data_IF_606431726998
#
_entry.id   IF_606431726998
#
_cell.length_a   1.000
_cell.length_b   1.000
_cell.length_c   1.000
_cell.angle_alpha   90.00
_cell.angle_beta   90.00
_cell.angle_gamma   90.00
#
_symmetry.space_group_name_H-M   'P 1'
#
loop_
_entity.id
_entity.type
_entity.pdbx_description
1 polymer ?
#
# COMPACT_ATOMS: atom_id res chain seq x y z
N UNK A 1 -30.25 -23.03 18.61
CA UNK A 1 -29.13 -22.99 18.20
C UNK A 1 -28.03 -22.91 19.29
N UNK A 2 -27.20 -24.13 19.21
CA UNK A 2 -25.70 -24.22 20.69
C UNK A 2 -25.11 -23.75 20.14
N UNK A 3 -24.55 -22.70 20.90
CA UNK A 3 -22.93 -21.72 20.30
C UNK A 3 -22.05 -22.64 20.53
N UNK A 4 -21.27 -22.58 19.60
CA UNK A 4 -19.85 -23.71 19.27
C UNK A 4 -19.13 -22.77 20.50
N UNK A 5 -18.95 -22.98 21.65
CA UNK A 5 -17.82 -22.02 22.43
C UNK A 5 -16.76 -22.30 21.49
N UNK A 6 -15.94 -20.86 20.50
CA UNK A 6 -14.50 -20.92 20.28
C UNK A 6 -13.82 -20.50 20.93
N UNK A 7 -12.48 -20.74 21.27
CA UNK A 7 -11.22 -20.18 22.09
C UNK A 7 -11.17 -19.30 21.47
N UNK A 8 -10.31 -18.00 21.63
CA UNK A 8 -9.79 -17.24 21.30
C UNK A 8 -8.32 -17.87 20.15
N UNK A 9 -7.84 -18.30 20.40
CA UNK A 9 -6.98 -19.05 20.10
C UNK A 9 -7.45 -19.66 18.42
N UNK A 10 -8.50 -20.13 18.73
CA UNK A 10 -9.43 -20.58 17.28
C UNK A 10 -9.82 -19.88 16.60
N UNK A 11 -10.57 -18.60 17.29
CA UNK A 11 -10.98 -17.54 16.05
C UNK A 11 -9.73 -16.76 15.42
N UNK A 12 -8.42 -16.42 16.14
CA UNK A 12 -7.28 -16.02 15.77
C UNK A 12 -6.86 -16.68 14.59
N UNK A 13 -6.73 -18.29 15.02
CA UNK A 13 -6.00 -19.25 14.10
C UNK A 13 -6.96 -18.96 12.41
N UNK A 14 -8.35 -18.73 12.80
CA UNK A 14 -9.32 -18.78 11.52
C UNK A 14 -9.04 -17.26 10.43
N UNK A 15 -9.04 -16.10 11.37
CA UNK A 15 -8.40 -15.05 10.89
C UNK A 15 -7.15 -14.83 10.05
N UNK A 16 -6.22 -15.40 11.06
CA UNK A 16 -4.65 -15.28 9.94
C UNK A 16 -5.01 -16.47 8.75
N UNK A 17 -5.48 -17.89 8.68
CA UNK A 17 -5.74 -18.41 7.89
C UNK A 17 -6.51 -17.91 7.01
N UNK A 18 -7.74 -17.17 6.84
CA UNK A 18 -8.58 -16.19 5.81
C UNK A 18 -7.62 -15.08 5.54
N UNK A 19 -6.70 -14.32 6.20
CA UNK A 19 -6.02 -13.43 5.71
C UNK A 19 -4.89 -13.73 4.33
N UNK A 20 -4.63 -15.11 4.88
CA UNK A 20 -3.25 -15.57 4.12
C UNK A 20 -4.01 -16.41 2.68
N UNK A 21 -4.96 -16.69 3.31
CA UNK A 21 -5.94 -16.95 1.77
C UNK A 21 -6.42 -16.10 0.63
N UNK A 22 -7.00 -14.97 1.28
CA UNK A 22 -6.62 -14.18 0.76
C UNK A 22 -6.08 -13.04 -0.28
N UNK A 23 -5.06 -13.16 0.84
CA UNK A 23 -3.56 -12.52 0.13
C UNK A 23 -3.14 -13.43 -1.00
N UNK A 24 -3.23 -14.63 -1.11
CA UNK A 24 -2.76 -15.77 -1.79
C UNK A 24 -3.46 -15.51 -3.60
N UNK A 25 -4.94 -15.16 -3.06
CA UNK A 25 -5.43 -15.28 -4.07
C UNK A 25 -5.49 -14.07 -4.82
N UNK A 26 -5.19 -12.62 -3.88
CA UNK A 26 -4.91 -11.44 -5.07
C UNK A 26 -3.57 -11.86 -5.57
N UNK A 27 -2.61 -12.56 -4.83
CA UNK A 27 -1.14 -12.77 -5.64
C UNK A 27 -0.94 -13.44 -6.65
N UNK A 28 -2.24 -14.48 -6.84
CA UNK A 28 -2.31 -15.14 -7.66
C UNK A 28 -2.98 -14.30 -9.09
N UNK A 29 -3.57 -13.75 -8.75
CA UNK A 29 -4.60 -13.09 -9.74
C UNK A 29 -3.59 -11.38 -10.38
N UNK A 30 -2.72 -10.58 -9.14
CA UNK A 30 -1.39 -9.77 -10.05
C UNK A 30 -0.25 -10.82 -11.00
N UNK A 31 -0.39 -12.16 -10.37
CA UNK A 31 0.88 -13.12 -11.32
C UNK A 31 0.43 -13.22 -12.59
N UNK A 32 -0.82 -13.42 -12.61
CA UNK A 32 -1.84 -13.75 -14.41
C UNK A 32 -2.07 -12.28 -15.15
N UNK A 33 -1.92 -10.96 -14.61
CA UNK A 33 -2.51 -9.90 -14.78
C UNK A 33 -0.63 -9.03 -15.91
N UNK A 34 -0.18 -10.16 -15.50
CA UNK A 34 1.63 -9.52 -15.20
C UNK A 34 2.03 -8.45 -15.06
N UNK A 35 1.11 -7.25 -15.23
CA UNK A 35 1.15 -5.95 -14.69
C UNK A 35 0.32 -5.34 -13.30
N UNK A 36 1.27 -4.64 -12.73
CA UNK A 36 0.27 -3.91 -11.79
C UNK A 36 0.73 -2.63 -11.20
N UNK A 37 -0.24 -1.94 -10.29
CA UNK A 37 0.84 -0.46 -9.87
C UNK A 37 0.61 -0.76 -8.38
N UNK A 38 1.20 0.29 -7.56
CA UNK A 38 0.98 0.02 -6.45
C UNK A 38 0.49 1.58 -5.38
N UNK A 39 -0.59 1.32 -4.28
CA UNK A 39 -0.64 3.04 -3.76
C UNK A 39 -0.30 2.75 -2.56
N UNK A 40 0.46 3.85 -1.96
CA UNK A 40 1.41 3.08 -0.70
C UNK A 40 0.73 4.60 -0.15
N UNK A 41 0.12 4.21 1.42
CA UNK A 41 -0.50 5.30 2.24
C UNK A 41 0.12 4.98 3.85
N UNK A 42 0.51 5.83 4.02
CA UNK A 42 1.32 5.80 5.76
C UNK A 42 0.35 6.11 6.48
N UNK A 43 0.44 5.13 7.77
CA UNK A 43 -1.04 5.25 8.45
C UNK A 43 -0.27 5.42 9.75
N UNK A 44 -1.07 5.54 11.14
CA UNK A 44 -0.39 5.33 12.57
C UNK A 44 -1.69 4.44 12.99
N UNK A 45 -1.12 3.55 14.17
CA UNK A 45 -2.07 2.73 14.44
C UNK A 45 -2.73 3.24 15.70
N UNK A 46 -3.08 2.46 16.75
CA UNK A 46 -4.09 3.02 17.83
C UNK A 46 -2.59 3.25 18.95
N UNK A 47 -1.89 2.71 18.77
CA UNK A 47 -0.27 2.24 19.58
C UNK A 47 0.89 3.35 19.37
N UNK A 48 0.24 4.09 18.41
CA UNK A 48 1.00 5.03 17.30
C UNK A 48 2.53 4.79 16.82
N UNK A 49 2.37 3.57 16.41
CA UNK A 49 3.28 3.06 15.23
C UNK A 49 2.83 2.98 13.85
N UNK A 50 3.86 3.23 13.63
CA UNK A 50 3.77 3.58 11.79
C UNK A 50 3.39 2.28 11.27
N UNK A 51 2.99 2.85 10.01
CA UNK A 51 2.02 1.34 9.31
C UNK A 51 2.04 1.76 7.96
N UNK A 52 2.11 1.26 6.82
CA UNK A 52 2.44 1.40 5.53
C UNK A 52 1.41 0.63 5.20
N UNK A 53 0.28 0.67 4.40
CA UNK A 53 -0.94 0.64 3.89
C UNK A 53 -0.87 0.37 1.90
N UNK A 54 -0.36 -0.79 1.52
CA UNK A 54 -0.22 -1.26 0.61
C UNK A 54 -1.20 -1.86 -0.58
N UNK A 55 -1.80 -1.20 -1.09
CA UNK A 55 -2.70 -1.34 -2.35
C UNK A 55 -2.53 -1.78 -3.60
N UNK A 56 -2.73 -2.64 -3.82
CA UNK A 56 -2.53 -3.20 -5.62
C UNK A 56 -3.70 -2.75 -6.42
N UNK A 57 -3.40 -2.37 -7.79
CA UNK A 57 -4.14 -1.96 -8.36
C UNK A 57 -3.56 -3.17 -9.63
N UNK A 58 -4.56 -3.94 -10.58
CA UNK A 58 -4.42 -5.16 -11.25
C UNK A 58 -5.45 -4.89 -12.43
N UNK A 59 -5.21 -5.96 -13.31
CA UNK A 59 -6.24 -6.85 -14.46
C UNK A 59 -6.88 -7.65 -13.83
N UNK A 60 -7.43 -8.11 -13.46
CA UNK A 60 -8.44 -9.47 -12.99
C UNK A 60 -8.96 -10.00 -14.54
N UNK A 61 -8.53 -10.80 -15.05
CA UNK A 61 -8.33 -11.69 -16.14
C UNK A 61 -9.92 -12.24 -16.17
N UNK A 62 -10.20 -13.17 -14.85
CA UNK A 62 -11.27 -14.19 -14.73
C UNK A 62 -12.93 -13.08 -15.00
N UNK A 63 -12.31 -11.27 -14.51
CA UNK A 63 -13.48 -10.47 -14.38
C UNK A 63 -13.99 -9.81 -15.61
N UNK A 64 -12.70 -9.85 -16.12
CA UNK A 64 -12.14 -8.58 -17.06
C UNK A 64 -12.20 -7.40 -17.21
N UNK A 65 -12.18 -6.95 -15.42
CA UNK A 65 -12.00 -5.85 -15.37
C UNK A 65 -10.53 -5.25 -14.24
N UNK A 66 -10.63 -3.83 -14.21
CA UNK A 66 -9.54 -3.43 -13.41
C UNK A 66 -9.87 -3.20 -11.76
N UNK A 67 -9.22 -3.97 -10.89
CA UNK A 67 -9.55 -4.71 -9.42
C UNK A 67 -8.30 -3.26 -8.79
N UNK A 68 -8.80 -2.91 -7.81
CA UNK A 68 -8.05 -2.64 -6.71
C UNK A 68 -7.68 -3.30 -5.12
N UNK A 69 -7.02 -3.81 -4.31
CA UNK A 69 -7.12 -4.45 -3.07
C UNK A 69 -6.03 -4.07 -2.20
N UNK A 70 -6.44 -4.56 -0.89
CA UNK A 70 -5.29 -4.26 -0.14
C UNK A 70 -4.28 -5.75 -0.32
N UNK A 71 -2.84 -5.39 -0.07
CA UNK A 71 -2.06 -6.40 -0.64
C UNK A 71 -1.13 -6.58 -0.05
N UNK A 72 -1.18 -5.93 1.17
CA UNK A 72 -0.03 -5.88 2.58
C UNK A 72 -0.15 -4.74 3.36
N UNK A 73 -0.06 -5.23 4.90
CA UNK A 73 -0.37 -4.07 6.10
C UNK A 73 0.46 -4.45 6.48
N UNK A 74 1.86 -3.78 6.72
CA UNK A 74 3.52 -3.66 7.37
C UNK A 74 3.74 -2.90 8.24
N UNK A 75 4.03 -3.11 9.73
CA UNK A 75 4.66 -2.15 10.23
C UNK A 75 5.84 -1.58 10.16
N UNK A 76 6.08 -0.04 9.96
CA UNK A 76 7.11 0.56 10.67
C UNK A 76 8.01 0.46 11.31
N UNK A 77 9.11 0.50 11.24
CA UNK A 77 10.04 1.00 12.66
C UNK A 77 9.76 2.88 12.62
N UNK A 78 9.90 3.13 14.29
CA UNK A 78 9.75 4.45 14.62
C UNK A 78 10.54 5.71 14.04
N UNK A 79 11.70 5.49 13.11
CA UNK A 79 12.09 6.18 12.34
C UNK A 79 12.15 5.93 10.94
N UNK A 80 10.69 6.03 10.17
CA UNK A 80 10.65 5.78 8.77
C UNK A 80 11.47 6.41 7.86
N UNK A 81 12.51 5.71 7.56
CA UNK A 81 13.13 6.61 6.26
C UNK A 81 12.82 5.53 4.94
N UNK A 82 13.11 6.43 4.23
CA UNK A 82 12.50 5.97 2.60
C UNK A 82 13.24 4.68 2.39
N UNK A 83 14.36 4.38 2.93
CA UNK A 83 15.46 3.08 2.99
C UNK A 83 14.47 1.87 3.34
N UNK A 84 13.80 2.00 4.87
CA UNK A 84 13.07 1.53 5.95
C UNK A 84 11.91 1.02 5.07
N UNK A 85 11.24 2.14 4.58
CA UNK A 85 9.90 1.54 3.77
C UNK A 85 10.37 0.82 2.59
N UNK A 86 10.83 0.95 1.81
CA UNK A 86 11.68 -0.12 0.70
C UNK A 86 12.08 -1.53 0.91
N UNK A 87 12.89 -1.53 1.95
CA UNK A 87 13.34 -2.49 2.77
C UNK A 87 12.27 -3.88 2.62
N UNK A 88 10.91 -2.64 3.49
CA UNK A 88 9.42 -3.92 3.80
C UNK A 88 9.36 -3.99 2.86
N UNK A 89 9.11 -3.40 2.02
CA UNK A 89 8.20 -3.14 0.29
C UNK A 89 9.02 -4.58 -0.53
N UNK A 90 9.97 -4.31 -0.53
CA UNK A 90 10.81 -5.05 -1.43
C UNK A 90 11.30 -6.65 -0.66
N UNK A 91 11.02 -7.07 0.57
CA UNK A 91 10.77 -8.19 1.13
C UNK A 91 9.65 -8.79 0.70
N UNK A 92 8.57 -8.10 0.85
CA UNK A 92 7.25 -8.48 0.82
C UNK A 92 7.04 -8.72 -1.13
N UNK A 93 8.10 -8.46 -2.21
CA UNK A 93 7.73 -8.25 -3.32
C UNK A 93 8.50 -9.27 -3.71
N UNK A 94 9.86 -9.58 -2.94
CA UNK A 94 10.36 -10.70 -3.35
C UNK A 94 9.78 -12.28 -2.71
N UNK A 95 9.82 -11.92 -1.62
CA UNK A 95 8.84 -13.31 -0.95
C UNK A 95 7.85 -13.67 -1.44
N UNK A 96 7.14 -12.88 -2.31
CA UNK A 96 5.65 -13.43 -2.73
C UNK A 96 6.30 -13.39 -4.41
N UNK A 97 7.53 -13.70 -4.86
CA UNK A 97 7.93 -14.07 -6.14
C UNK A 97 7.49 -12.94 -7.24
N UNK A 98 6.81 -11.55 -6.35
CA UNK A 98 6.26 -10.82 -7.57
C UNK A 98 7.83 -9.77 -8.53
N UNK A 99 7.27 -9.00 -9.64
CA UNK A 99 8.79 -8.82 -10.39
C UNK A 99 8.23 -7.18 -10.16
N UNK A 100 9.56 -5.98 -9.78
CA UNK A 100 9.70 -4.90 -10.04
C UNK A 100 9.16 -4.41 -11.05
N UNK A 101 10.06 -5.54 -12.48
CA UNK A 101 9.80 -5.09 -13.52
C UNK A 101 8.27 -5.06 -14.47
N UNK A 102 7.18 -5.37 -13.40
CA UNK A 102 5.73 -5.81 -13.81
C UNK A 102 5.32 -4.31 -13.05
N UNK A 103 5.77 -3.91 -12.00
CA UNK A 103 5.03 -2.75 -11.33
C UNK A 103 5.73 -1.53 -12.65
N UNK A 104 4.12 -0.95 -13.26
CA UNK A 104 4.22 -0.14 -14.05
C UNK A 104 3.65 1.53 -13.40
N UNK A 105 3.34 1.38 -12.19
CA UNK A 105 2.76 2.70 -11.49
C UNK A 105 2.90 2.61 -9.98
N UNK A 106 3.13 4.19 -9.38
CA UNK A 106 3.23 3.91 -7.94
C UNK A 106 2.50 5.07 -7.29
N UNK A 107 1.71 5.40 -6.60
CA UNK A 107 0.54 6.35 -6.11
C UNK A 107 1.56 6.54 -4.87
N UNK A 108 1.45 7.84 -4.54
CA UNK A 108 2.15 8.18 -3.08
C UNK A 108 1.32 9.29 -2.28
N UNK A 109 1.18 9.62 -0.93
CA UNK A 109 0.48 10.54 -0.48
C UNK A 109 1.64 12.07 -0.82
N UNK A 110 2.82 11.89 -0.76
CA UNK A 110 3.43 13.03 -1.61
C UNK A 110 4.26 13.52 -0.43
N UNK A 111 3.77 12.48 0.82
CA UNK A 111 5.49 12.70 2.00
C UNK A 111 6.74 12.40 1.47
N UNK A 112 7.82 13.94 1.91
CA UNK A 112 8.67 14.04 1.35
C UNK A 112 9.88 12.83 1.89
N UNK A 113 9.99 12.03 2.34
CA UNK A 113 10.11 10.54 2.85
C UNK A 113 9.71 9.66 1.69
N UNK A 114 8.35 9.64 1.07
CA UNK A 114 8.39 8.92 -0.54
C UNK A 114 8.59 9.50 -1.73
N UNK A 115 8.10 10.67 -1.89
CA UNK A 115 9.01 11.24 -2.90
C UNK A 115 10.42 12.11 -3.47
N UNK A 116 10.97 12.45 -2.46
CA UNK A 116 12.07 12.73 -2.75
C UNK A 116 12.98 12.74 -3.58
N UNK A 117 13.54 13.60 -4.65
CA UNK A 117 14.11 13.48 -5.67
C UNK A 117 14.90 12.76 -5.90
N UNK A 118 16.33 12.89 -4.80
CA UNK A 118 17.53 11.62 -4.75
C UNK A 118 17.19 10.69 -3.81
N UNK A 119 16.49 10.79 -2.92
CA UNK A 119 16.78 9.66 -1.82
C UNK A 119 14.88 8.90 -2.03
N UNK A 120 14.44 9.36 -1.76
CA UNK A 120 12.70 9.41 -2.25
C UNK A 120 12.87 7.66 -2.51
N UNK A 121 11.52 6.84 -1.69
CA UNK A 121 10.52 5.61 -1.95
C UNK A 121 10.43 5.37 -3.58
N UNK A 122 10.20 6.28 -4.62
CA UNK A 122 9.65 5.84 -5.63
C UNK A 122 11.21 6.03 -6.76
N UNK A 123 11.96 7.01 -5.94
CA UNK A 123 13.41 6.90 -6.95
C UNK A 123 13.75 5.19 -6.72
N UNK A 124 13.96 4.57 -5.28
CA UNK A 124 14.44 3.47 -5.68
C UNK A 124 13.87 2.19 -6.15
N UNK A 125 12.08 2.72 -6.35
CA UNK A 125 11.17 1.88 -6.70
C UNK A 125 11.22 2.33 -8.55
N UNK A 126 11.69 3.16 -9.05
CA UNK A 126 11.93 3.33 -10.51
C UNK A 126 13.29 2.55 -10.89
N UNK A 127 14.41 2.64 -10.18
CA UNK A 127 15.60 1.79 -10.29
C UNK A 127 15.42 0.42 -10.43
N UNK A 128 14.46 -0.14 -10.05
CA UNK A 128 14.10 -1.36 -9.66
C UNK A 128 13.12 -1.75 -10.65
N UNK A 129 11.96 -1.28 -10.98
CA UNK A 129 11.29 -1.20 -11.60
C UNK A 129 11.26 -0.89 -13.33
N UNK A 130 12.39 0.23 -13.56
CA UNK A 130 13.20 0.64 -14.99
C UNK A 130 12.44 1.95 -14.89
N UNK A 131 12.69 2.31 -16.61
CA UNK A 131 12.11 3.60 -16.86
C UNK A 131 10.42 3.55 -16.84
N UNK A 132 10.29 2.48 -17.19
CA UNK A 132 8.31 2.58 -17.15
C UNK A 132 7.73 2.72 -16.08
N UNK A 133 8.00 3.06 -14.69
CA UNK A 133 7.09 3.23 -13.76
C UNK A 133 6.88 4.66 -13.64
N UNK A 134 5.35 4.91 -13.53
CA UNK A 134 4.82 6.28 -13.42
C UNK A 134 4.45 6.29 -11.96
N UNK A 135 4.59 7.51 -11.58
CA UNK A 135 4.57 7.79 -10.19
C UNK A 135 3.46 9.08 -10.29
N UNK A 136 2.92 8.89 -9.49
CA UNK A 136 1.62 9.95 -9.55
C UNK A 136 1.37 9.73 -7.80
N UNK A 137 0.42 11.46 -7.58
CA UNK A 137 0.32 11.94 -6.19
C UNK A 137 -1.07 11.30 -6.16
N UNK A 138 -1.51 11.00 -4.53
CA UNK A 138 -2.49 10.69 -4.36
C UNK A 138 -3.83 11.54 -4.15
N UNK A 139 -4.60 11.62 -5.15
CA UNK A 139 -5.59 12.88 -5.04
C UNK A 139 -6.27 13.31 -4.27
N UNK A 140 -7.01 12.05 -3.62
CA UNK A 140 -7.87 12.45 -2.19
C UNK A 140 -6.89 13.38 -1.09
N UNK A 141 -5.67 12.47 -1.21
CA UNK A 141 -4.88 13.80 0.08
C UNK A 141 -4.94 15.08 -0.23
N UNK A 142 -4.07 15.21 -1.28
CA UNK A 142 -4.52 16.96 -2.17
C UNK A 142 -5.73 17.70 -2.11
N UNK A 143 -6.91 16.97 -2.13
CA UNK A 143 -7.97 17.36 -1.92
C UNK A 143 -8.66 17.69 -0.53
N UNK A 144 -8.37 16.97 0.28
CA UNK A 144 -8.09 17.15 1.98
C UNK A 144 -7.11 17.95 2.72
N UNK A 145 -5.80 18.17 2.03
CA UNK A 145 -5.41 19.12 2.29
C UNK A 145 -5.72 20.66 1.55
N UNK A 146 -6.26 21.02 0.60
CA UNK A 146 -6.58 21.70 0.09
C UNK A 146 -8.10 22.30 0.80
N UNK A 147 -8.85 21.11 0.85
CA UNK A 147 -10.33 22.05 2.04
C UNK A 147 -9.51 22.70 3.22
N UNK A 148 -8.67 21.69 3.82
CA UNK A 148 -8.48 22.25 5.07
C UNK A 148 -7.74 23.88 5.26
N UNK A 149 -6.95 23.99 4.01
CA UNK A 149 -6.14 25.30 3.64
C UNK A 149 -7.44 26.23 3.61
N UNK A 150 -8.81 25.82 2.98
CA UNK A 150 -9.49 26.76 2.44
C UNK A 150 -10.15 27.14 3.62
N UNK A 151 -10.73 26.22 4.90
CA UNK A 151 -11.11 26.41 6.39
C UNK A 151 -10.74 27.85 6.63
N UNK A 152 -9.00 28.32 6.78
CA UNK A 152 -8.45 29.03 7.74
C UNK A 152 -8.02 30.06 6.85
N UNK A 153 -8.85 30.28 5.36
CA UNK A 153 -9.02 31.28 5.00
C UNK A 153 -9.97 32.17 4.87
N UNK A 154 -11.08 31.42 5.40
CA UNK A 154 -12.39 32.03 5.69
C UNK A 154 -12.51 32.83 7.04
N UNK A 155 -12.19 32.28 8.13
CA UNK A 155 -11.49 32.88 9.29
C UNK A 155 -10.86 33.94 9.73
N UNK A 156 -10.03 34.15 8.56
CA UNK A 156 -9.25 35.47 8.32
C UNK A 156 -9.91 36.75 7.86
N UNK A 157 -10.59 36.64 7.31
CA UNK A 157 -11.65 37.57 6.59
C UNK A 157 -12.98 38.16 7.52
N UNK A 158 -13.11 37.47 8.69
CA UNK A 158 -14.02 37.72 9.99
C UNK A 158 -13.68 38.93 11.09
#
# INVERSE_FOLDING_TARGET
MKDIPLSNDTVGRRISNMAEDTEMQVIEKIKKSKLFALQLDESTDIQNSSILLTFVRYIDHDESDMKKDILSVSELPMHTTSSEIFKVLNGFIEERVLKWKNCVGVCTDGAACLTGRNSGLVTKMKDMAGNNLVSTHFYIHRQNLASKKWHVSLMKSC
#
